data_IF_542033497233
#
_entry.id   IF_542033497233
#
_cell.length_a   1.000
_cell.length_b   1.000
_cell.length_c   1.000
_cell.angle_alpha   90.00
_cell.angle_beta   90.00
_cell.angle_gamma   90.00
#
_symmetry.space_group_name_H-M   'P 1'
#
loop_
_entity.id
_entity.type
_entity.pdbx_description
1 polymer ?
#
# COMPACT_ATOMS: atom_id res chain seq x y z
N UNK A 1 31.91 0.46 4.01
CA UNK A 1 31.73 1.31 2.77
C UNK A 1 31.08 0.58 1.91
N UNK A 2 30.23 1.21 1.76
CA UNK A 2 29.14 0.59 -0.01
C UNK A 2 29.44 1.67 -0.65
N UNK A 3 30.01 1.29 -1.70
CA UNK A 3 30.30 1.19 -3.14
C UNK A 3 29.38 0.87 -3.98
N UNK A 4 27.97 1.37 -3.85
CA UNK A 4 27.14 1.06 -4.89
C UNK A 4 26.82 1.35 -6.19
N UNK A 5 26.91 1.08 -7.03
CA UNK A 5 25.93 1.75 -8.18
C UNK A 5 25.14 2.46 -8.14
N UNK A 6 24.81 3.41 -8.62
CA UNK A 6 23.24 4.28 -8.34
C UNK A 6 22.73 4.06 -9.62
N UNK A 7 21.61 2.91 -9.07
CA UNK A 7 20.11 2.38 -9.58
C UNK A 7 18.94 3.79 -10.23
N UNK A 8 19.16 4.46 -11.22
CA UNK A 8 18.07 5.02 -11.90
C UNK A 8 17.20 4.35 -11.78
N UNK A 9 15.80 4.24 -11.27
CA UNK A 9 14.58 3.66 -11.56
C UNK A 9 13.59 4.92 -12.14
N UNK A 10 12.98 4.67 -13.36
CA UNK A 10 11.90 5.38 -13.59
C UNK A 10 10.08 5.20 -13.26
N UNK A 11 9.56 5.48 -12.60
CA UNK A 11 8.44 5.08 -12.49
C UNK A 11 7.29 5.94 -12.32
N UNK A 12 6.05 5.11 -12.70
CA UNK A 12 4.82 6.03 -12.84
C UNK A 12 4.20 6.51 -11.88
N UNK A 13 4.20 7.86 -11.80
CA UNK A 13 3.07 8.34 -10.47
C UNK A 13 1.44 8.57 -11.06
N UNK A 14 0.77 8.38 -9.69
CA UNK A 14 -0.41 8.68 -9.82
C UNK A 14 -0.48 10.14 -10.42
N UNK A 15 0.24 10.84 -10.76
CA UNK A 15 -0.23 12.08 -11.29
C UNK A 15 0.46 11.92 -12.86
N UNK A 16 1.08 11.51 -13.12
CA UNK A 16 1.17 11.10 -14.76
C UNK A 16 -0.11 10.86 -16.12
N UNK A 17 0.05 12.42 -16.74
CA UNK A 17 -1.52 12.50 -17.41
C UNK A 17 -1.72 11.24 -18.25
N UNK A 18 -1.09 10.24 -18.55
CA UNK A 18 -1.20 8.92 -19.37
C UNK A 18 -2.64 8.43 -18.33
N UNK A 19 -2.01 8.13 -17.24
CA UNK A 19 -2.71 7.30 -15.95
C UNK A 19 -4.19 8.23 -15.96
N UNK A 20 -4.17 9.08 -15.86
CA UNK A 20 -5.79 9.89 -15.89
C UNK A 20 -5.82 10.09 -17.20
N UNK A 21 -5.50 9.75 -18.46
CA UNK A 21 -6.10 9.72 -19.74
C UNK A 21 -7.14 8.50 -19.90
N UNK A 22 -6.06 7.67 -19.14
CA UNK A 22 -6.99 6.34 -19.65
C UNK A 22 -7.78 5.80 -18.47
N UNK A 23 -7.78 6.72 -17.47
CA UNK A 23 -9.32 6.42 -16.78
C UNK A 23 -10.26 7.12 -17.21
N UNK A 24 -10.27 8.10 -17.98
CA UNK A 24 -11.71 8.92 -19.00
C UNK A 24 -12.41 7.72 -19.61
N UNK A 25 -11.79 6.62 -19.91
CA UNK A 25 -12.21 5.75 -20.57
C UNK A 25 -13.22 4.61 -20.14
N UNK A 26 -14.05 4.23 -19.04
CA UNK A 26 -15.09 3.91 -18.13
C UNK A 26 -14.56 2.69 -17.75
N UNK A 27 -13.43 2.54 -16.87
CA UNK A 27 -12.91 1.03 -16.82
C UNK A 27 -11.32 1.02 -15.79
N UNK A 28 -11.44 1.48 -14.80
CA UNK A 28 -10.04 1.58 -14.08
C UNK A 28 -9.54 -0.07 -13.58
N UNK A 29 -8.85 -0.82 -14.15
CA UNK A 29 -8.52 -2.28 -13.78
C UNK A 29 -6.95 -1.64 -12.73
N UNK A 30 -7.09 -2.59 -11.10
CA UNK A 30 -6.40 -2.70 -10.47
C UNK A 30 -5.68 -3.92 -9.88
N UNK A 31 -4.29 -4.49 -9.58
CA UNK A 31 -4.23 -5.78 -8.88
C UNK A 31 -3.96 -5.15 -7.51
N UNK A 32 -4.89 -5.83 -6.75
CA UNK A 32 -4.81 -5.99 -5.29
C UNK A 32 -4.06 -7.44 -4.54
N UNK A 33 -2.86 -7.08 -3.62
CA UNK A 33 -2.25 -8.25 -3.11
C UNK A 33 -2.25 -7.69 -1.75
N UNK A 34 -2.02 -8.78 -0.63
CA UNK A 34 -1.90 -9.00 0.58
C UNK A 34 -1.25 -10.62 0.98
N UNK A 35 -0.77 -10.46 2.41
CA UNK A 35 -0.07 -10.94 2.63
C UNK A 35 0.81 -11.90 1.94
N UNK A 36 1.57 -11.43 0.80
CA UNK A 36 2.60 -11.85 0.13
C UNK A 36 3.92 -12.50 1.12
N UNK A 37 4.52 -11.99 1.76
CA UNK A 37 5.37 -12.62 3.01
C UNK A 37 6.00 -13.01 1.97
N UNK A 38 7.13 -12.20 0.84
CA UNK A 38 7.81 -12.80 0.17
C UNK A 38 7.64 -13.75 -0.40
N UNK A 39 6.59 -14.66 -0.70
CA UNK A 39 6.06 -15.74 -1.51
C UNK A 39 5.94 -15.65 -2.48
N UNK A 40 5.79 -14.44 -3.63
CA UNK A 40 6.08 -14.13 -4.81
C UNK A 40 6.99 -14.36 -5.85
N UNK A 41 7.62 -14.81 -6.39
CA UNK A 41 8.79 -14.85 -7.24
C UNK A 41 8.47 -13.53 -8.44
N UNK A 42 9.59 -13.97 -9.06
CA UNK A 42 9.45 -12.84 -10.29
C UNK A 42 8.49 -13.57 -11.47
N UNK A 43 8.55 -14.83 -11.54
CA UNK A 43 7.44 -15.61 -12.41
C UNK A 43 5.75 -15.22 -12.26
N UNK A 44 5.92 -15.62 -11.14
CA UNK A 44 4.47 -15.09 -10.64
C UNK A 44 4.28 -14.02 -10.55
N UNK A 45 4.97 -12.07 -10.71
CA UNK A 45 4.40 -11.17 -11.13
C UNK A 45 4.80 -11.16 -12.93
N UNK A 46 5.71 -12.06 -13.48
CA UNK A 46 5.38 -11.77 -15.18
C UNK A 46 4.19 -12.28 -15.36
N UNK A 47 3.74 -13.24 -15.28
CA UNK A 47 2.61 -14.44 -15.12
C UNK A 47 1.31 -13.29 -14.73
N UNK A 48 1.19 -12.62 -13.71
CA UNK A 48 0.11 -11.74 -13.93
C UNK A 48 0.11 -10.38 -14.51
N UNK A 49 1.72 -10.10 -14.78
CA UNK A 49 1.60 -8.97 -15.79
C UNK A 49 1.24 -9.11 -17.65
N UNK A 50 1.22 -10.48 -18.01
CA UNK A 50 1.06 -10.88 -19.18
C UNK A 50 -0.67 -11.20 -19.13
N UNK A 51 -1.04 -11.29 -17.58
CA UNK A 51 -2.44 -11.67 -17.87
C UNK A 51 -3.38 -10.47 -17.60
N UNK A 52 -2.64 -9.66 -17.13
CA UNK A 52 -3.44 -7.97 -16.47
C UNK A 52 -2.51 -6.70 -17.66
N UNK A 53 -2.71 -7.08 -18.89
CA UNK A 53 -1.72 -5.84 -19.80
C UNK A 53 -1.96 -4.39 -18.84
N UNK A 54 -3.37 -4.85 -18.99
CA UNK A 54 -4.27 -3.17 -19.17
C UNK A 54 -4.13 -2.49 -17.30
N UNK A 55 -3.77 -3.39 -16.27
CA UNK A 55 -3.58 -2.92 -14.81
C UNK A 55 -2.76 -1.14 -15.11
N UNK A 56 -3.88 -0.13 -14.24
CA UNK A 56 -3.38 1.28 -14.58
C UNK A 56 -2.22 1.22 -12.94
N UNK A 57 -2.74 0.61 -11.99
CA UNK A 57 -1.92 0.64 -10.79
C UNK A 57 -2.21 -0.94 -9.84
N UNK A 58 -1.25 -1.04 -8.74
CA UNK A 58 -1.46 -1.87 -7.79
C UNK A 58 -1.58 -1.67 -6.60
N UNK A 59 -2.37 -2.45 -5.29
CA UNK A 59 -1.77 -2.10 -4.18
C UNK A 59 -1.81 -3.69 -3.37
N UNK A 60 -1.03 -3.01 -2.37
CA UNK A 60 -0.49 -3.69 -1.63
C UNK A 60 -0.95 -3.56 -0.07
N UNK A 61 -1.85 -4.77 0.69
CA UNK A 61 -2.40 -4.65 1.61
C UNK A 61 -1.49 -4.81 2.65
N UNK A 62 -0.34 -5.01 3.09
CA UNK A 62 0.26 -5.03 4.44
C UNK A 62 0.88 -6.28 4.23
N UNK A 63 2.14 -7.25 5.04
CA UNK A 63 2.83 -7.98 5.33
C UNK A 63 3.14 -8.77 3.64
N UNK A 64 3.37 -7.29 3.12
CA UNK A 64 4.41 -7.74 1.98
C UNK A 64 5.80 -8.98 2.05
N UNK A 65 6.80 -8.62 3.08
CA UNK A 65 8.11 -9.51 3.42
C UNK A 65 7.60 -9.70 5.03
N UNK A 66 7.95 -10.85 4.65
CA UNK A 66 8.21 -11.82 6.45
C UNK A 66 8.60 -10.85 7.35
N UNK A 67 9.88 -10.06 7.48
CA UNK A 67 10.37 -9.16 8.45
C UNK A 67 10.92 -8.44 7.87
N UNK A 68 11.35 -6.68 8.40
CA UNK A 68 11.11 -5.61 7.90
C UNK A 68 13.13 -5.41 7.67
N UNK A 69 14.00 -7.06 7.00
CA UNK A 69 15.01 -6.85 7.15
C UNK A 69 15.68 -6.62 5.44
N UNK A 70 17.11 -6.52 5.60
CA UNK A 70 17.61 -5.80 4.24
C UNK A 70 17.01 -7.13 3.30
N UNK A 71 17.48 -8.16 3.71
CA UNK A 71 17.47 -9.45 2.83
C UNK A 71 15.84 -9.67 2.12
N UNK A 72 14.73 -9.43 2.67
CA UNK A 72 13.04 -9.45 2.90
C UNK A 72 12.86 -8.55 1.63
N UNK A 73 13.71 -7.22 1.93
CA UNK A 73 14.06 -6.18 0.66
C UNK A 73 13.94 -6.10 -0.21
N UNK A 74 15.34 -7.41 -0.25
CA UNK A 74 16.21 -7.22 -1.72
C UNK A 74 15.02 -7.97 -2.85
N UNK A 75 14.69 -9.56 -1.71
CA UNK A 75 13.93 -10.22 -2.15
C UNK A 75 12.26 -9.69 -3.29
N UNK A 76 11.80 -8.85 -2.20
CA UNK A 76 10.63 -7.88 -2.85
C UNK A 76 11.11 -7.18 -4.13
N UNK A 77 11.84 -6.55 -4.04
CA UNK A 77 12.76 -5.47 -5.36
C UNK A 77 13.47 -6.63 -6.56
N UNK A 78 13.89 -7.39 -6.02
CA UNK A 78 14.27 -8.65 -7.64
C UNK A 78 12.87 -9.26 -7.82
N UNK A 79 11.53 -9.62 -7.02
CA UNK A 79 10.56 -9.87 -7.29
C UNK A 79 9.44 -9.69 -8.27
N UNK A 80 9.90 -8.56 -7.91
CA UNK A 80 8.87 -6.85 -9.31
C UNK A 80 10.26 -6.62 -10.63
N UNK A 81 11.10 -6.85 -10.58
CA UNK A 81 12.04 -6.61 -11.53
C UNK A 81 11.71 -6.95 -12.52
N UNK A 82 12.38 -5.83 -13.74
CA UNK A 82 11.99 -6.37 -15.03
C UNK A 82 10.04 -7.30 -15.52
N UNK A 83 9.46 -6.49 -14.65
CA UNK A 83 8.01 -6.90 -14.96
C UNK A 83 7.17 -5.42 -15.29
N UNK A 84 6.21 -5.45 -15.26
CA UNK A 84 5.08 -4.67 -15.06
C UNK A 84 5.16 -3.28 -13.66
N UNK A 85 4.84 -4.40 -13.13
CA UNK A 85 4.86 -4.01 -11.41
C UNK A 85 6.14 -2.69 -10.55
N UNK A 86 7.16 -3.35 -11.72
CA UNK A 86 8.67 -2.28 -11.31
C UNK A 86 8.24 -0.26 -11.65
N UNK A 87 7.55 -0.30 -12.75
CA UNK A 87 6.69 0.89 -13.12
C UNK A 87 5.60 1.07 -12.74
N UNK A 88 4.41 0.20 -12.85
CA UNK A 88 3.26 1.12 -12.18
C UNK A 88 3.18 1.92 -10.98
N UNK A 89 2.07 2.30 -10.66
CA UNK A 89 1.81 3.22 -9.59
C UNK A 89 1.32 1.78 -8.73
N UNK A 90 2.15 2.35 -7.10
CA UNK A 90 1.86 1.28 -5.99
C UNK A 90 0.52 2.01 -4.96
N UNK A 91 -0.39 1.78 -4.49
CA UNK A 91 -1.03 2.18 -2.78
C UNK A 91 -0.08 0.87 -2.08
N UNK A 92 0.55 1.49 -1.52
CA UNK A 92 1.23 0.76 -0.01
C UNK A 92 0.57 0.59 0.85
N UNK A 93 -0.25 -0.04 1.68
CA UNK A 93 -0.52 -0.22 3.30
C UNK A 93 0.65 -1.12 4.21
N UNK A 94 0.84 -0.52 4.97
CA UNK A 94 1.93 -1.42 6.04
C UNK A 94 0.88 -2.35 6.79
N UNK A 95 1.15 -3.86 6.91
CA UNK A 95 1.05 -4.25 7.72
C UNK A 95 1.35 -4.92 8.84
N UNK A 96 1.43 -6.11 9.97
CA UNK A 96 2.00 -6.30 10.92
C UNK A 96 3.87 -6.44 11.22
N UNK A 97 4.12 -7.32 9.89
CA UNK A 97 5.32 -7.79 9.44
C UNK A 97 6.36 -6.48 8.83
N UNK A 98 5.63 -5.50 8.49
CA UNK A 98 6.47 -4.29 8.13
C UNK A 98 6.48 -3.48 9.52
N UNK A 99 6.13 -3.71 10.98
CA UNK A 99 7.08 -3.39 12.13
C UNK A 99 7.32 -4.17 13.00
N UNK A 100 8.42 -3.41 13.66
CA UNK A 100 9.44 -3.85 14.53
C UNK A 100 8.41 -4.78 15.92
N UNK A 101 8.59 -6.27 16.20
CA UNK A 101 8.29 -6.79 17.86
C UNK A 101 8.54 -6.34 18.71
N UNK A 102 9.32 -4.93 19.00
CA UNK A 102 9.39 -4.25 20.64
C UNK A 102 8.39 -4.04 21.38
N UNK A 103 8.66 -4.08 22.48
CA UNK A 103 7.95 -3.16 23.39
C UNK A 103 6.90 -2.29 22.97
N UNK A 104 8.15 -0.94 22.14
CA UNK A 104 7.25 -0.51 21.71
C UNK A 104 6.71 -0.44 20.10
N UNK A 105 5.90 -1.38 19.61
CA UNK A 105 5.89 -1.63 17.78
C UNK A 105 6.17 -0.05 17.03
N UNK A 106 7.12 -0.21 15.94
CA UNK A 106 7.37 0.55 15.32
C UNK A 106 7.45 0.57 14.16
N UNK A 107 7.06 1.49 12.95
CA UNK A 107 7.06 0.97 11.45
C UNK A 107 8.59 0.91 11.50
N UNK A 108 8.84 0.04 10.33
CA UNK A 108 10.51 -0.23 9.70
C UNK A 108 10.46 1.54 9.21
N UNK A 109 11.60 1.81 9.42
CA UNK A 109 12.50 3.00 9.50
C UNK A 109 12.30 3.89 7.54
N UNK A 110 12.88 2.66 7.01
CA UNK A 110 12.82 3.11 5.52
C UNK A 110 11.60 3.04 4.91
N UNK A 111 10.32 2.41 5.58
CA UNK A 111 9.09 2.85 4.59
C UNK A 111 8.59 3.66 3.62
N UNK A 112 8.57 4.92 4.33
CA UNK A 112 8.91 5.93 3.35
C UNK A 112 9.18 6.28 2.16
N UNK A 113 10.71 5.62 2.25
CA UNK A 113 11.77 5.91 1.27
C UNK A 113 11.47 5.00 0.27
N UNK A 114 11.26 3.84 0.66
CA UNK A 114 10.97 2.15 -0.31
C UNK A 114 8.90 2.69 -1.03
N UNK A 115 7.85 3.43 -0.45
CA UNK A 115 6.27 4.04 -0.52
C UNK A 115 6.92 5.04 -0.24
N UNK A 116 7.36 5.98 -1.08
CA UNK A 116 7.06 7.80 -1.17
C UNK A 116 5.51 8.01 -1.12
N UNK A 117 4.86 7.07 -0.30
CA UNK A 117 3.26 7.75 -0.34
C UNK A 117 2.77 8.94 -0.11
N UNK A 118 1.45 9.31 -0.01
CA UNK A 118 1.38 10.66 0.27
C UNK A 118 0.58 10.99 1.22
N UNK A 119 1.22 12.04 1.61
CA UNK A 119 1.84 12.99 3.49
C UNK A 119 0.16 13.60 3.52
N UNK A 120 -0.93 13.20 2.65
CA UNK A 120 -1.97 13.71 3.41
C UNK A 120 -3.10 13.34 4.10
N UNK A 121 -2.99 12.55 5.06
CA UNK A 121 -3.42 11.83 6.08
C UNK A 121 -3.55 12.34 7.40
N UNK A 122 -3.43 11.68 8.18
CA UNK A 122 -3.46 12.09 9.94
C UNK A 122 -1.85 12.05 10.11
N UNK A 123 -2.16 13.52 11.27
CA UNK A 123 -0.72 13.86 11.45
C UNK A 123 0.64 12.92 11.64
N UNK A 124 0.22 12.11 12.87
CA UNK A 124 0.72 10.96 13.18
C UNK A 124 0.91 9.64 12.21
N UNK A 125 0.36 9.56 10.96
CA UNK A 125 0.03 8.64 10.17
C UNK A 125 0.48 8.56 8.52
N UNK A 126 1.08 9.92 8.77
CA UNK A 126 1.51 10.39 7.00
C UNK A 126 2.36 9.15 6.13
N UNK A 127 2.02 8.98 5.48
CA UNK A 127 2.54 8.21 4.38
C UNK A 127 2.24 7.00 4.44
N UNK A 128 1.90 6.55 5.53
CA UNK A 128 1.30 5.28 6.07
C UNK A 128 -0.40 5.27 6.16
N UNK A 129 -1.19 6.03 6.58
CA UNK A 129 -2.70 6.18 5.99
C UNK A 129 -3.01 7.54 5.34
N UNK A 130 -3.19 7.13 3.85
CA UNK A 130 -3.49 8.19 3.00
C UNK A 130 -4.73 7.99 2.01
N UNK A 131 -4.90 9.55 0.96
CA UNK A 131 -5.83 9.25 0.13
C UNK A 131 -4.92 9.33 -1.35
N UNK A 132 -5.79 8.71 -2.03
CA UNK A 132 -5.24 8.71 -3.52
C UNK A 132 -6.79 8.94 -4.31
N UNK A 133 -6.82 9.92 -4.99
CA UNK A 133 -7.78 10.52 -5.77
C UNK A 133 -7.82 10.16 -6.82
N UNK A 134 -9.05 9.73 -8.01
CA UNK A 134 -8.76 9.92 -9.29
C UNK A 134 -10.11 10.00 -9.57
N UNK A 135 -10.77 10.50 -10.63
CA UNK A 135 -11.54 11.39 -11.08
C UNK A 135 -13.20 10.68 -10.65
N UNK A 136 -13.14 9.21 -10.95
CA UNK A 136 -14.59 8.75 -10.36
C UNK A 136 -14.20 7.64 -9.07
N UNK A 137 -13.04 8.08 -8.62
CA UNK A 137 -12.37 6.83 -7.68
C UNK A 137 -11.44 7.93 -6.28
N UNK A 138 -11.95 7.45 -5.07
CA UNK A 138 -11.09 7.65 -3.84
C UNK A 138 -10.70 6.24 -3.07
N UNK A 139 -9.60 6.27 -2.80
CA UNK A 139 -8.71 5.56 -2.16
C UNK A 139 -8.59 5.94 -0.91
N UNK A 140 -8.61 5.48 0.22
CA UNK A 140 -8.32 5.73 1.73
C UNK A 140 -7.95 4.41 2.22
N UNK A 141 -6.24 4.58 2.82
CA UNK A 141 -5.71 3.77 3.04
C UNK A 141 -5.58 4.19 4.70
N UNK A 142 -5.39 3.04 5.67
CA UNK A 142 -5.07 3.02 6.99
C UNK A 142 -4.25 2.04 7.19
N UNK A 143 -3.58 2.64 8.40
CA UNK A 143 -2.43 1.54 9.13
C UNK A 143 -2.84 1.15 10.19
N UNK A 144 -3.70 -0.05 10.00
CA UNK A 144 -4.21 -0.86 11.39
C UNK A 144 -3.20 -1.08 12.42
N UNK A 145 -1.92 -1.82 11.90
CA UNK A 145 -1.01 -1.83 13.29
C UNK A 145 -0.66 -0.62 13.62
N UNK A 146 -0.55 0.54 13.60
CA UNK A 146 -0.05 1.80 13.90
C UNK A 146 -1.25 2.25 15.33
N UNK A 147 -2.06 1.84 15.22
CA UNK A 147 -3.13 2.36 16.03
C UNK A 147 -2.76 2.00 17.15
N UNK A 148 -2.19 2.17 18.52
CA UNK A 148 -1.41 2.02 19.19
C UNK A 148 -2.14 2.68 20.66
N UNK A 149 -3.00 3.58 20.45
CA UNK A 149 -3.53 4.48 21.57
C UNK A 149 -5.14 4.95 21.16
N UNK A 150 -5.98 4.80 22.02
CA UNK A 150 -7.26 5.69 21.91
C UNK A 150 -7.07 6.72 21.00
N UNK A 151 -6.18 7.91 21.65
CA UNK A 151 -5.82 8.88 20.80
C UNK A 151 -5.58 8.84 19.00
N UNK A 152 -5.16 7.56 18.81
CA UNK A 152 -4.65 7.14 17.60
C UNK A 152 -6.02 6.94 16.62
N UNK A 153 -6.74 5.89 17.23
CA UNK A 153 -8.28 5.59 16.81
C UNK A 153 -9.11 7.04 16.60
N UNK A 154 -8.97 7.70 18.12
CA UNK A 154 -10.02 8.90 17.42
C UNK A 154 -9.72 9.77 16.47
N UNK A 155 -7.73 10.08 16.40
CA UNK A 155 -7.67 10.68 15.05
C UNK A 155 -7.99 10.12 14.18
N UNK A 156 -7.89 8.74 13.69
CA UNK A 156 -8.01 7.67 12.28
C UNK A 156 -9.28 8.18 12.13
N UNK A 157 -10.29 7.81 12.82
CA UNK A 157 -11.70 7.78 12.71
C UNK A 157 -12.21 9.59 12.08
N UNK A 158 -11.88 10.31 12.63
CA UNK A 158 -12.82 11.71 12.79
C UNK A 158 -11.71 11.94 11.18
N UNK A 159 -10.71 11.57 10.89
CA UNK A 159 -10.04 11.62 9.56
C UNK A 159 -10.36 10.92 8.55
N UNK A 160 -10.97 9.45 8.69
CA UNK A 160 -11.52 8.85 8.00
C UNK A 160 -13.34 9.21 7.50
N UNK A 161 -14.25 9.77 8.72
CA UNK A 161 -15.50 10.14 7.88
C UNK A 161 -15.19 11.13 7.66
N UNK A 162 -14.29 12.64 7.52
CA UNK A 162 -14.36 13.68 7.00
C UNK A 162 -13.51 13.14 5.02
N UNK A 163 -12.92 12.43 5.17
CA UNK A 163 -12.34 11.70 4.28
C UNK A 163 -13.57 11.33 3.11
N UNK A 164 -14.24 10.70 4.12
CA UNK A 164 -15.58 9.66 3.02
C UNK A 164 -16.44 10.81 2.77
N UNK A 165 -16.97 12.00 3.43
CA UNK A 165 -17.80 12.85 2.75
C UNK A 165 -17.05 13.68 2.05
N UNK A 166 -15.89 13.97 2.21
CA UNK A 166 -15.20 14.92 0.90
C UNK A 166 -15.14 14.12 -0.17
N UNK A 167 -14.97 12.88 -0.63
CA UNK A 167 -15.16 11.81 -1.30
C UNK A 167 -16.41 12.42 -2.82
N UNK A 168 -17.53 12.81 -1.87
CA UNK A 168 -18.32 13.49 -2.82
C UNK A 168 -19.47 12.04 -3.74
N UNK A 169 -19.36 11.94 -5.14
CA UNK A 169 -19.75 11.33 -5.92
C UNK A 169 -18.86 10.47 -6.77
N UNK A 170 -17.82 9.98 -5.74
CA UNK A 170 -16.40 9.24 -6.20
C UNK A 170 -16.84 8.35 -5.55
N UNK A 171 -16.64 6.89 -6.16
CA UNK A 171 -16.88 5.59 -5.42
C UNK A 171 -15.68 5.44 -4.72
N UNK A 172 -15.98 5.43 -3.05
CA UNK A 172 -14.83 5.17 -2.37
C UNK A 172 -14.57 3.52 -1.56
N UNK A 173 -13.26 3.46 -1.83
CA UNK A 173 -12.56 1.95 -1.18
C UNK A 173 -11.73 2.50 0.01
N UNK A 174 -11.79 2.40 1.04
CA UNK A 174 -11.23 1.70 2.18
C UNK A 174 -10.24 0.45 2.24
N UNK A 175 -9.01 0.83 2.20
CA UNK A 175 -7.94 -0.30 2.39
C UNK A 175 -7.22 -0.42 3.38
N UNK A 176 -6.94 -1.87 4.27
CA UNK A 176 -6.45 -1.68 5.71
C UNK A 176 -6.09 -3.06 5.35
N UNK A 177 -4.87 -3.72 6.33
CA UNK A 177 -4.19 -4.82 6.45
C UNK A 177 -5.00 -5.54 7.28
N UNK A 178 -5.15 -5.53 8.95
CA UNK A 178 -6.38 -5.76 9.60
C UNK A 178 -7.56 -5.56 8.90
N UNK A 179 -8.52 -7.18 8.79
CA UNK A 179 -9.98 -7.08 8.56
C UNK A 179 -10.92 -6.36 9.74
N UNK A 180 -12.00 -5.37 9.67
CA UNK A 180 -12.78 -5.04 10.34
C UNK A 180 -13.14 -6.24 11.43
N UNK A 181 -13.76 -6.98 10.72
CA UNK A 181 -14.52 -8.56 11.14
C UNK A 181 -13.81 -9.50 10.65
N UNK A 182 -13.54 -10.63 11.67
CA UNK A 182 -13.05 -11.85 11.28
C UNK A 182 -13.98 -12.66 12.01
N UNK A 183 -14.49 -13.92 11.21
CA UNK A 183 -14.53 -15.71 12.37
C UNK A 183 -14.07 -16.04 11.80
N UNK A 184 -12.41 -16.36 11.70
CA UNK A 184 -11.76 -17.10 12.20
C UNK A 184 -11.12 -17.32 13.49
N UNK A 185 -11.11 -18.76 13.61
CA UNK A 185 -10.65 -19.49 14.79
C UNK A 185 -9.33 -18.21 15.55
N UNK A 186 -9.38 -18.11 16.74
CA UNK A 186 -8.08 -17.14 16.86
C UNK A 186 -7.64 -16.04 16.80
N UNK A 187 -8.75 -15.21 15.60
CA UNK A 187 -8.29 -14.51 14.57
C UNK A 187 -9.29 -13.39 14.94
N UNK A 188 -10.60 -13.37 15.93
CA UNK A 188 -11.53 -12.70 16.27
C UNK A 188 -11.46 -11.47 16.95
N UNK A 189 -11.76 -10.47 16.14
CA UNK A 189 -11.16 -9.49 16.56
C UNK A 189 -12.02 -8.86 18.20
N UNK A 190 -12.00 -8.58 19.43
CA UNK A 190 -12.64 -8.32 20.52
C UNK A 190 -13.77 -6.74 20.52
N UNK A 191 -14.79 -7.19 20.20
CA UNK A 191 -15.42 -5.82 19.95
C UNK A 191 -15.01 -5.26 21.17
#
# INVERSE_FOLDING_TARGET
KWEGDTIEVAFKTFADEQVLLNMQNDSLEFLLLGDIHSSLDTTDFKMLSERHPNIHFWAQLGDWMERPYFYYKQQLYHSIQGTAFETLPIVAVPGNHEYNKGIVKSLYADWTTIFPNPQNGPRRFLGRSYIVDFPTLRIITIDTDGLQRMSDYTQVVFWLKQSINEAKDRLTIVMMHHPVFSTAQGRQNPL
#
